data_IF_876999181482
#
_entry.id   IF_876999181482
#
_cell.length_a   1.000
_cell.length_b   1.000
_cell.length_c   1.000
_cell.angle_alpha   90.00
_cell.angle_beta   90.00
_cell.angle_gamma   90.00
#
_symmetry.space_group_name_H-M   'P 1'
#
loop_
_entity.id
_entity.type
_entity.pdbx_description
1 polymer ?
#
# COMPACT_ATOMS: atom_id res chain seq x y z
N UNK A 1 -14.43 -1.78 7.65
CA UNK A 1 -13.04 -2.41 6.71
C UNK A 1 -12.26 -2.83 6.73
N UNK A 2 -12.40 -3.66 6.50
CA UNK A 2 -11.05 -5.25 6.56
C UNK A 2 -10.24 -4.61 6.00
N UNK A 3 -8.99 -4.94 6.81
CA UNK A 3 -7.87 -5.22 6.18
C UNK A 3 -7.25 -6.66 6.04
N UNK A 4 -6.67 -6.85 4.96
CA UNK A 4 -6.12 -8.03 4.69
C UNK A 4 -4.55 -8.14 4.76
N UNK A 5 -4.38 -9.43 5.81
CA UNK A 5 -2.69 -9.76 5.85
C UNK A 5 -1.99 -9.87 4.75
N UNK A 6 -1.56 -9.41 4.20
CA UNK A 6 -0.50 -9.87 2.80
C UNK A 6 1.10 -10.08 3.22
N UNK A 7 1.45 -10.64 2.16
CA UNK A 7 2.62 -10.86 1.95
C UNK A 7 3.27 -10.52 0.49
N UNK A 8 3.89 -9.24 0.09
CA UNK A 8 3.93 -8.39 -1.77
C UNK A 8 5.56 -8.77 -1.10
N UNK A 9 6.34 -9.38 -2.69
CA UNK A 9 7.46 -9.43 -2.67
C UNK A 9 7.72 -8.02 -3.62
N UNK A 10 8.61 -7.04 -1.96
CA UNK A 10 9.48 -6.02 -2.75
C UNK A 10 10.66 -6.58 -3.25
N UNK A 11 11.50 -5.12 -3.80
CA UNK A 11 12.74 -5.61 -4.60
C UNK A 11 13.53 -5.29 -3.57
N UNK A 12 13.50 -4.96 -2.10
CA UNK A 12 14.35 -5.21 -1.28
C UNK A 12 13.85 -6.49 -0.28
N UNK A 13 13.42 -7.45 -0.67
CA UNK A 13 12.93 -8.65 -0.11
C UNK A 13 11.70 -9.01 0.06
N UNK A 14 10.62 -9.33 1.05
CA UNK A 14 9.53 -9.80 1.27
C UNK A 14 8.91 -8.34 2.74
N UNK A 15 7.66 -8.32 2.09
CA UNK A 15 7.19 -6.96 2.99
C UNK A 15 5.91 -7.81 3.52
N UNK A 16 5.91 -7.99 5.28
CA UNK A 16 4.39 -8.17 5.04
C UNK A 16 3.52 -6.98 6.48
N UNK A 17 2.25 -6.85 5.72
CA UNK A 17 1.61 -6.21 6.15
C UNK A 17 0.18 -5.89 6.24
N UNK A 18 -0.60 -5.09 6.63
CA UNK A 18 -1.81 -5.19 6.51
C UNK A 18 -2.08 -4.04 5.71
N UNK A 19 -2.69 -4.70 4.72
CA UNK A 19 -3.24 -4.03 3.19
C UNK A 19 -4.94 -3.41 3.19
N UNK A 20 -5.63 -2.61 3.13
CA UNK A 20 -6.45 -2.02 3.04
C UNK A 20 -6.38 -1.18 1.77
N UNK A 21 -7.93 -1.56 1.04
CA UNK A 21 -8.53 -0.71 -0.02
C UNK A 21 -9.10 0.27 0.78
N UNK A 22 -8.69 1.60 0.01
CA UNK A 22 -9.60 3.14 0.40
C UNK A 22 -11.21 2.75 0.74
N UNK A 23 -11.36 3.61 1.62
CA UNK A 23 -12.80 3.76 2.01
C UNK A 23 -13.78 4.03 0.64
N UNK A 24 -14.88 3.37 0.67
CA UNK A 24 -15.99 4.08 -0.49
C UNK A 24 -16.73 4.85 -0.36
N UNK A 25 -16.94 5.89 -1.00
CA UNK A 25 -16.51 7.49 -0.91
C UNK A 25 -15.59 8.26 -0.58
N UNK A 26 -14.76 8.54 -0.32
CA UNK A 26 -13.73 8.71 -0.19
C UNK A 26 -13.31 9.43 -1.55
N UNK A 27 -13.31 8.83 -2.59
CA UNK A 27 -13.10 9.10 -3.86
C UNK A 27 -13.87 10.41 -4.52
N UNK A 28 -15.11 10.79 -4.08
CA UNK A 28 -15.65 11.28 -4.62
C UNK A 28 -15.34 12.67 -3.67
N UNK A 29 -15.09 12.86 -1.88
CA UNK A 29 -15.02 13.27 -1.19
C UNK A 29 -13.58 14.52 -1.42
N UNK A 30 -12.38 13.30 -2.24
CA UNK A 30 -11.18 13.91 -2.65
C UNK A 30 -10.85 14.75 -3.76
N UNK A 31 -12.31 15.50 -4.48
CA UNK A 31 -11.94 16.14 -5.68
C UNK A 31 -10.84 15.91 -6.80
N UNK A 32 -11.11 14.40 -7.13
CA UNK A 32 -10.51 14.35 -8.23
C UNK A 32 -9.00 13.34 -8.30
N UNK A 33 -9.02 12.88 -6.52
CA UNK A 33 -7.71 12.37 -5.79
C UNK A 33 -7.93 10.67 -6.11
N UNK A 34 -6.86 9.88 -7.29
CA UNK A 34 -7.46 8.54 -7.74
C UNK A 34 -7.41 7.95 -6.05
N UNK A 35 -8.22 6.62 -5.63
CA UNK A 35 -8.44 6.47 -4.27
C UNK A 35 -6.97 5.44 -4.38
N UNK A 36 -6.04 5.37 -3.34
CA UNK A 36 -5.16 5.01 -2.87
C UNK A 36 -5.07 3.85 -1.88
N UNK A 37 -4.76 2.48 -2.13
CA UNK A 37 -4.58 1.91 -1.06
C UNK A 37 -3.63 2.02 0.06
N UNK A 38 -3.77 1.58 1.11
CA UNK A 38 -2.81 1.76 2.20
C UNK A 38 -2.64 0.33 2.52
N UNK A 39 -1.53 0.17 3.12
CA UNK A 39 -0.50 -0.44 3.67
C UNK A 39 0.09 -0.48 5.00
N UNK A 40 -0.16 -0.58 5.71
CA UNK A 40 0.88 -0.29 7.12
C UNK A 40 1.79 -1.78 7.47
N UNK A 41 3.08 -1.81 7.23
CA UNK A 41 4.18 -2.89 7.56
C UNK A 41 5.09 -2.36 8.50
N UNK A 42 5.83 -2.90 8.74
CA UNK A 42 6.93 -2.82 9.90
C UNK A 42 8.56 -3.17 8.68
N UNK A 43 8.05 -3.67 7.29
CA UNK A 43 9.04 -4.01 6.00
C UNK A 43 9.61 -2.50 5.82
N UNK A 44 10.96 -2.97 5.37
CA UNK A 44 11.97 -1.92 4.32
C UNK A 44 11.44 -1.98 2.96
N UNK A 45 10.52 -0.22 3.21
CA UNK A 45 9.76 0.04 1.75
C UNK A 45 10.00 1.41 2.01
N UNK A 46 10.39 2.23 0.64
CA UNK A 46 10.66 3.43 0.09
C UNK A 46 9.42 3.74 -0.97
N UNK A 47 9.41 4.89 -1.44
CA UNK A 47 8.73 6.07 -2.46
C UNK A 47 9.58 5.34 -3.58
N UNK A 48 8.45 5.10 -4.67
CA UNK A 48 9.45 4.38 -5.66
C UNK A 48 9.45 2.89 -5.90
N UNK A 49 9.40 2.18 -4.91
CA UNK A 49 9.89 1.21 -4.80
C UNK A 49 8.36 0.40 -5.69
N UNK A 50 8.46 -1.32 -6.36
CA UNK A 50 7.17 -1.84 -7.00
C UNK A 50 7.24 -3.15 -5.84
N UNK A 51 5.95 -3.62 -5.13
CA UNK A 51 5.75 -4.24 -4.78
C UNK A 51 4.54 -5.54 -5.35
N UNK A 52 5.04 -6.69 -5.94
CA UNK A 52 3.89 -7.99 -5.86
C UNK A 52 3.41 -8.59 -5.17
N UNK A 53 2.20 -8.90 -5.30
CA UNK A 53 1.41 -9.19 -4.98
C UNK A 53 1.45 -11.47 -5.50
N UNK A 54 1.16 -12.24 -4.23
CA UNK A 54 0.89 -13.30 -4.33
C UNK A 54 0.10 -13.92 -6.29
N UNK A 55 -0.86 -13.12 -6.43
CA UNK A 55 -1.76 -13.17 -7.64
C UNK A 55 -0.77 -12.62 -8.53
N UNK A 56 0.19 -12.14 -8.80
CA UNK A 56 1.11 -10.95 -9.71
C UNK A 56 0.72 -10.11 -9.66
N UNK A 57 -0.23 -9.66 -8.97
CA UNK A 57 -0.47 -8.05 -8.75
C UNK A 57 0.78 -6.87 -8.17
N UNK A 58 0.38 -5.54 -8.87
CA UNK A 58 1.64 -4.90 -8.96
C UNK A 58 1.17 -3.50 -8.02
N UNK A 59 2.07 -3.27 -7.63
CA UNK A 59 1.52 -2.15 -6.41
C UNK A 59 3.01 -0.81 -6.56
N UNK A 60 2.82 -0.12 -6.72
CA UNK A 60 3.66 1.25 -7.04
C UNK A 60 3.85 2.57 -5.82
N UNK A 61 4.65 2.26 -4.75
CA UNK A 61 4.49 3.23 -3.86
C UNK A 61 4.64 4.70 -4.33
N UNK A 62 4.11 4.95 -3.76
CA UNK A 62 3.78 6.22 -3.79
C UNK A 62 4.22 7.69 -2.82
N UNK A 63 3.78 6.66 -1.63
CA UNK A 63 4.27 7.54 -0.41
C UNK A 63 4.61 6.81 1.12
N UNK A 64 5.51 7.20 1.12
CA UNK A 64 5.49 6.05 2.70
C UNK A 64 5.91 7.44 3.87
N UNK A 65 5.44 7.13 5.03
CA UNK A 65 5.39 7.64 6.39
C UNK A 65 5.09 6.86 7.33
N UNK A 66 6.59 7.24 8.45
CA UNK A 66 6.78 6.61 9.66
C UNK A 66 5.59 7.05 10.85
N UNK A 67 5.05 6.12 11.58
CA UNK A 67 4.16 6.23 12.55
C UNK A 67 4.50 5.42 13.69
N UNK A 68 4.28 5.64 15.10
CA UNK A 68 4.70 5.02 15.94
C UNK A 68 4.53 3.63 16.50
N UNK A 69 3.53 2.90 15.50
CA UNK A 69 3.30 2.14 14.97
C UNK A 69 3.61 0.98 13.97
N UNK A 70 4.79 1.64 13.19
CA UNK A 70 5.30 1.12 11.89
C UNK A 70 5.32 2.30 11.16
N UNK A 71 5.35 1.56 9.93
CA UNK A 71 4.99 2.56 8.27
C UNK A 71 3.68 2.37 7.89
N UNK A 72 3.23 3.60 7.18
CA UNK A 72 2.12 3.31 6.48
C UNK A 72 2.48 3.71 5.07
N UNK A 73 2.06 3.04 4.42
CA UNK A 73 2.70 3.25 2.65
C UNK A 73 0.80 3.17 2.08
N UNK A 74 1.20 4.44 0.85
CA UNK A 74 0.25 4.72 -0.21
C UNK A 74 0.74 4.30 -1.57
N UNK A 75 -0.27 3.02 -1.78
CA UNK A 75 -0.18 2.40 -3.09
C UNK A 75 -0.83 2.82 -4.15
N UNK A 76 -0.07 2.91 -5.09
CA UNK A 76 -1.04 2.61 -6.67
C UNK A 76 -1.08 1.31 -7.46
N UNK A 77 -2.40 0.61 -7.44
CA UNK A 77 -2.08 -0.43 -8.35
C UNK A 77 -1.82 -0.23 -10.07
N UNK A 78 -0.98 -0.87 -10.38
CA UNK A 78 -0.07 -0.73 -11.50
C UNK A 78 -1.02 -1.57 -12.33
N UNK A 79 -1.83 -1.75 -13.58
CA UNK A 79 -2.56 -2.51 -14.51
C UNK A 79 -1.68 -3.83 -14.93
#
# INVERSE_FOLDING_TARGET
MAGVLVRLQGQRGFVHGLLSEPRPGLAEAMLGLAPRMRLVTNGDVREGDLLTGPAGEQYQVTRVWSTDVGLVVELARTA
#
